data_IF_471450960479
#
_entry.id   IF_471450960479
#
_cell.length_a   1.000
_cell.length_b   1.000
_cell.length_c   1.000
_cell.angle_alpha   90.00
_cell.angle_beta   90.00
_cell.angle_gamma   90.00
#
_symmetry.space_group_name_H-M   'P 1'
#
loop_
_entity.id
_entity.type
_entity.pdbx_description
1 polymer ?
#
# COMPACT_ATOMS: atom_id res chain seq x y z
N UNK A 1 -14.11 20.81 8.44
CA UNK A 1 -13.83 19.76 7.74
C UNK A 1 -13.92 18.31 7.91
N UNK A 2 -15.00 18.09 8.93
CA UNK A 2 -15.93 16.99 9.39
C UNK A 2 -16.97 16.62 8.62
N UNK A 3 -17.03 17.69 7.79
CA UNK A 3 -18.53 17.19 7.13
C UNK A 3 -19.01 16.28 5.86
N UNK A 4 -17.37 16.65 5.02
CA UNK A 4 -16.96 15.71 4.22
C UNK A 4 -16.90 13.95 5.23
N UNK A 5 -16.66 14.07 6.10
CA UNK A 5 -16.39 12.24 6.21
C UNK A 5 -17.31 11.55 6.69
N UNK A 6 -18.01 12.30 7.09
CA UNK A 6 -20.10 12.25 7.42
C UNK A 6 -20.77 12.16 6.54
N UNK A 7 -20.15 12.33 5.40
CA UNK A 7 -21.31 12.09 3.72
C UNK A 7 -20.63 10.71 3.42
N UNK A 8 -19.16 10.67 3.49
CA UNK A 8 -19.20 8.86 3.03
C UNK A 8 -19.78 7.74 3.40
N UNK A 9 -20.10 7.47 2.51
CA UNK A 9 -20.54 6.38 2.40
C UNK A 9 -19.60 4.86 2.55
N UNK A 10 -20.47 3.65 3.60
CA UNK A 10 -19.53 2.15 3.92
C UNK A 10 -18.53 2.49 4.81
N UNK A 11 -17.51 1.65 5.35
CA UNK A 11 -16.96 1.72 6.28
C UNK A 11 -15.76 2.48 6.21
N UNK A 12 -15.44 3.18 6.77
CA UNK A 12 -14.04 3.62 7.14
C UNK A 12 -13.00 3.38 7.99
N UNK A 13 -11.59 3.16 7.59
CA UNK A 13 -10.52 2.98 8.26
C UNK A 13 -9.48 3.93 8.24
N UNK A 14 -8.59 4.22 9.40
CA UNK A 14 -7.49 4.89 9.29
C UNK A 14 -6.51 4.10 9.40
N UNK A 15 -5.08 4.37 8.27
CA UNK A 15 -3.63 3.79 8.98
C UNK A 15 -3.27 5.00 9.53
N UNK A 16 -2.73 5.23 10.86
CA UNK A 16 -1.76 6.53 11.16
C UNK A 16 -0.74 6.82 10.57
N UNK A 17 -0.45 7.87 10.38
CA UNK A 17 0.41 8.60 10.13
C UNK A 17 1.27 9.86 11.11
N UNK A 18 2.43 10.00 10.91
CA UNK A 18 2.89 11.17 11.95
C UNK A 18 2.57 12.16 11.97
N UNK A 19 1.93 12.99 10.99
CA UNK A 19 0.58 14.06 11.14
C UNK A 19 -0.35 14.03 11.53
N UNK A 20 -0.59 12.77 11.91
CA UNK A 20 -1.98 12.10 12.88
C UNK A 20 -2.38 12.33 14.35
N UNK A 21 -2.20 13.56 14.76
CA UNK A 21 -2.31 13.71 16.04
C UNK A 21 -3.59 13.47 16.54
N UNK A 22 -4.36 12.78 16.62
CA UNK A 22 -5.54 12.39 17.35
C UNK A 22 -5.15 12.70 18.67
N UNK A 23 -6.35 13.76 19.08
CA UNK A 23 -6.23 14.01 20.75
C UNK A 23 -6.02 15.37 21.46
N UNK A 24 -4.53 16.23 20.47
CA UNK A 24 -4.07 17.27 20.62
C UNK A 24 -4.68 18.45 20.22
N UNK A 25 -5.61 18.56 19.20
CA UNK A 25 -6.10 19.14 18.60
C UNK A 25 -7.80 18.84 18.25
N UNK A 26 -8.24 20.22 19.15
CA UNK A 26 -9.85 20.96 18.82
C UNK A 26 -10.46 20.59 17.35
N UNK A 27 -11.03 19.33 17.06
CA UNK A 27 -11.72 19.68 16.35
C UNK A 27 -11.59 17.94 15.13
N UNK A 28 -11.02 17.32 14.97
CA UNK A 28 -10.90 15.60 14.46
C UNK A 28 -11.75 15.18 15.24
N UNK A 29 -12.88 14.57 14.41
CA UNK A 29 -13.48 13.35 15.04
C UNK A 29 -13.19 12.06 14.89
N UNK A 30 -12.80 11.45 15.16
CA UNK A 30 -12.45 9.92 14.78
C UNK A 30 -13.51 8.57 15.03
N UNK A 31 -14.93 9.41 15.29
CA UNK A 31 -16.02 8.56 15.36
C UNK A 31 -16.45 8.05 14.22
N UNK A 32 -16.58 8.26 13.04
CA UNK A 32 -16.57 7.78 11.45
C UNK A 32 -16.11 6.02 11.40
N UNK A 33 -14.96 6.15 12.21
CA UNK A 33 -13.62 5.09 11.36
C UNK A 33 -13.89 3.80 12.59
N UNK A 34 -13.99 2.98 11.72
CA UNK A 34 -14.01 1.62 12.35
C UNK A 34 -13.21 1.15 13.37
N UNK A 35 -11.92 1.40 12.80
CA UNK A 35 -10.44 1.74 13.41
C UNK A 35 -9.34 2.12 12.97
N UNK A 36 -8.35 2.87 13.81
CA UNK A 36 -7.71 3.47 13.78
C UNK A 36 -6.27 3.23 14.10
N UNK A 37 -5.00 2.61 12.86
CA UNK A 37 -4.29 1.73 13.67
C UNK A 37 -3.08 2.15 12.72
N UNK A 38 -1.88 1.85 13.24
CA UNK A 38 -0.08 2.63 12.69
C UNK A 38 -0.01 1.34 11.64
N UNK A 39 -0.72 0.07 11.71
CA UNK A 39 -0.35 -1.16 10.96
C UNK A 39 -2.02 -2.42 10.94
N UNK A 40 -1.94 -2.87 9.43
CA UNK A 40 -3.01 -3.41 9.32
C UNK A 40 -2.54 -4.12 8.30
N UNK A 41 -2.91 -5.93 8.28
CA UNK A 41 -3.00 -6.89 7.48
C UNK A 41 -4.97 -7.04 7.19
N UNK A 42 -4.97 -6.99 6.21
CA UNK A 42 -6.25 -7.31 5.52
C UNK A 42 -6.17 -8.26 4.29
N UNK A 43 -7.18 -8.45 3.76
CA UNK A 43 -7.66 -9.79 2.53
C UNK A 43 -8.63 -9.12 1.92
N UNK A 44 -8.52 -8.91 0.81
CA UNK A 44 -8.95 -8.56 -0.71
C UNK A 44 -9.16 -9.58 -2.14
N UNK A 45 -10.18 -10.22 -2.33
CA UNK A 45 -10.46 -11.31 -2.90
C UNK A 45 -9.00 -12.44 -3.10
N UNK A 46 -9.01 -13.25 -2.29
CA UNK A 46 -7.40 -13.92 -2.05
C UNK A 46 -6.59 -13.47 -1.41
N UNK A 47 -6.34 -12.10 -1.91
CA UNK A 47 -5.08 -11.18 -2.35
C UNK A 47 -5.03 -10.45 -0.36
N UNK A 48 -3.33 -10.73 0.05
CA UNK A 48 -2.98 -10.30 1.12
C UNK A 48 -3.68 -8.84 0.91
N UNK A 49 -3.37 -7.92 1.87
CA UNK A 49 -3.32 -6.39 1.79
C UNK A 49 -2.55 -5.83 2.92
N UNK A 50 -1.07 -5.51 2.84
CA UNK A 50 -0.53 -5.19 4.38
C UNK A 50 -0.02 -3.19 4.04
N UNK A 51 -1.36 -2.75 4.84
CA UNK A 51 -1.32 -1.21 5.45
C UNK A 51 -0.43 -0.93 6.36
N UNK A 52 0.19 0.34 6.23
CA UNK A 52 1.05 1.31 6.67
C UNK A 52 1.38 2.18 6.06
N UNK A 53 1.09 3.49 6.98
CA UNK A 53 2.14 4.91 6.33
C UNK A 53 3.13 4.62 5.63
N UNK A 54 3.84 4.53 6.39
CA UNK A 54 5.12 4.28 5.74
C UNK A 54 5.76 2.80 5.21
N UNK A 55 6.52 3.01 4.11
CA UNK A 55 6.85 2.09 3.17
C UNK A 55 7.43 1.09 3.96
N UNK A 56 7.31 -0.27 3.70
CA UNK A 56 8.11 -1.04 4.43
C UNK A 56 8.72 -2.64 3.86
N UNK A 57 10.16 -2.12 3.44
CA UNK A 57 10.76 -3.04 2.23
C UNK A 57 10.29 -4.82 2.16
N UNK A 58 10.20 -4.84 3.43
CA UNK A 58 10.60 -6.21 3.39
C UNK A 58 9.18 -6.58 4.48
N UNK A 59 8.01 -7.01 4.06
CA UNK A 59 6.39 -7.71 4.68
C UNK A 59 5.84 -8.84 4.89
N UNK A 60 5.20 -9.16 5.04
CA UNK A 60 4.78 -10.28 5.46
C UNK A 60 4.12 -11.18 4.29
N UNK A 61 4.59 -12.39 3.89
CA UNK A 61 4.04 -12.65 2.51
C UNK A 61 4.55 -12.24 1.37
N UNK A 62 5.20 -11.33 1.50
CA UNK A 62 6.39 -10.28 -0.03
C UNK A 62 6.46 -11.78 -0.97
N UNK A 63 7.01 -12.96 -0.49
CA UNK A 63 7.28 -13.56 -1.50
C UNK A 63 6.47 -14.69 -2.16
N UNK A 64 5.02 -14.77 -1.71
CA UNK A 64 4.24 -15.52 -2.14
C UNK A 64 3.14 -15.24 -3.42
N UNK A 65 2.91 -16.35 -4.26
CA UNK A 65 2.36 -16.23 -5.02
C UNK A 65 0.54 -17.09 -5.23
N UNK A 66 -0.30 -16.70 -5.91
CA UNK A 66 -1.18 -17.18 -6.00
C UNK A 66 -1.05 -19.01 -7.23
N UNK A 67 -2.04 -19.53 -7.06
CA UNK A 67 -2.24 -20.80 -8.08
C UNK A 67 -1.76 -20.06 -9.12
N UNK A 68 -1.93 -19.04 -10.04
CA UNK A 68 -1.89 -18.96 -11.11
C UNK A 68 -0.45 -18.39 -11.57
N UNK A 69 0.25 -18.00 -10.84
CA UNK A 69 1.64 -17.22 -10.64
C UNK A 69 1.74 -16.00 -10.21
N UNK A 70 0.74 -15.14 -9.72
CA UNK A 70 0.83 -14.12 -9.52
C UNK A 70 1.31 -13.32 -8.11
N UNK A 71 1.93 -12.47 -7.76
CA UNK A 71 1.88 -11.95 -6.61
C UNK A 71 0.87 -12.25 -5.61
N UNK A 72 0.83 -12.51 -4.38
CA UNK A 72 -0.68 -12.65 -3.70
C UNK A 72 -0.47 -11.35 -2.72
N UNK A 73 0.61 -10.63 -2.59
CA UNK A 73 0.72 -10.12 -1.49
C UNK A 73 1.29 -8.34 -1.89
N UNK A 74 0.22 -7.35 -1.58
CA UNK A 74 0.30 -6.06 -1.68
C UNK A 74 0.82 -5.29 -0.63
N UNK A 75 1.78 -4.53 -0.36
CA UNK A 75 2.44 -3.67 0.42
C UNK A 75 1.69 -2.04 0.17
N UNK A 76 0.56 -1.52 0.67
CA UNK A 76 0.16 -0.22 0.66
C UNK A 76 0.65 0.85 1.51
N UNK A 77 1.43 1.72 0.99
CA UNK A 77 1.62 2.65 1.46
C UNK A 77 1.53 3.74 1.30
N UNK A 78 1.84 5.45 2.50
CA UNK A 78 1.43 6.50 1.50
C UNK A 78 2.83 7.05 1.68
N UNK A 79 3.02 8.47 2.62
CA UNK A 79 4.31 9.42 3.56
C UNK A 79 5.27 10.11 2.20
N UNK A 80 5.66 9.19 1.47
CA UNK A 80 6.97 9.28 0.43
C UNK A 80 5.79 10.20 -1.07
N UNK A 81 6.57 11.33 -0.96
CA UNK A 81 5.84 12.22 -2.17
C UNK A 81 6.58 11.83 -3.07
N UNK A 82 6.49 12.50 -4.30
CA UNK A 82 7.41 12.65 -6.04
C UNK A 82 8.71 13.33 -4.87
N UNK A 83 9.56 12.46 -4.23
CA UNK A 83 10.83 13.22 -3.83
C UNK A 83 11.84 12.00 -4.24
N UNK A 84 13.13 12.56 -4.03
CA UNK A 84 14.27 11.83 -3.49
C UNK A 84 14.16 10.38 -3.05
N UNK A 85 13.30 9.84 -2.29
CA UNK A 85 13.11 8.88 -1.30
C UNK A 85 11.68 8.16 -2.17
N UNK A 86 11.48 8.64 -3.40
CA UNK A 86 10.27 7.55 -4.05
C UNK A 86 11.28 6.93 -4.86
N UNK A 87 12.21 8.04 -5.32
CA UNK A 87 13.42 7.39 -6.42
C UNK A 87 14.54 6.30 -5.68
N UNK A 88 14.45 6.08 -4.22
CA UNK A 88 14.94 5.34 -3.81
C UNK A 88 14.19 4.21 -3.62
N UNK A 89 13.08 4.31 -3.36
CA UNK A 89 11.81 3.24 -3.17
C UNK A 89 11.65 2.34 -4.12
N UNK A 90 11.80 3.01 -5.57
CA UNK A 90 11.38 2.44 -6.79
C UNK A 90 13.04 1.63 -6.98
N UNK A 91 14.01 2.04 -7.08
CA UNK A 91 15.68 1.68 -6.95
C UNK A 91 15.56 0.01 -6.15
N UNK A 92 14.86 0.03 -5.27
CA UNK A 92 14.54 -1.05 -3.93
C UNK A 92 13.98 -2.32 -4.53
N UNK A 93 12.93 -1.29 -5.04
CA UNK A 93 11.77 -2.68 -5.81
C UNK A 93 12.04 -3.00 -6.92
N UNK A 94 12.61 -2.19 -7.78
CA UNK A 94 13.32 -3.12 -9.08
C UNK A 94 14.68 -3.76 -8.59
N UNK A 95 15.70 -3.33 -7.56
CA UNK A 95 16.43 -4.52 -7.26
C UNK A 95 15.68 -5.44 -6.94
N UNK A 96 15.00 -6.08 -5.67
CA UNK A 96 14.05 -6.80 -5.23
C UNK A 96 14.03 -7.80 -6.64
N UNK A 97 13.12 -7.11 -7.34
CA UNK A 97 12.42 -7.75 -8.60
C UNK A 97 13.29 -8.61 -9.69
N UNK A 98 15.30 -7.98 -9.60
CA UNK A 98 16.04 -8.96 -10.12
C UNK A 98 16.66 -9.96 -9.70
N UNK A 99 16.40 -10.22 -7.96
CA UNK A 99 16.68 -11.27 -7.26
C UNK A 99 15.91 -12.71 -7.74
N UNK A 100 16.73 -14.12 -7.79
CA UNK A 100 16.58 -14.89 -8.23
C UNK A 100 16.45 -16.03 -7.07
N UNK A 101 15.28 -16.69 -6.78
CA UNK A 101 15.74 -17.57 -5.55
C UNK A 101 15.26 -18.77 -6.11
N UNK A 102 15.90 -20.37 -5.76
CA UNK A 102 15.28 -21.41 -5.79
C UNK A 102 14.15 -22.06 -5.18
N UNK A 103 13.32 -22.64 -5.38
CA UNK A 103 12.38 -23.31 -4.81
C UNK A 103 12.60 -24.81 -4.19
N UNK A 104 11.96 -24.77 -3.67
CA UNK A 104 12.36 -26.77 -2.67
C UNK A 104 12.18 -27.37 -3.84
N UNK A 105 11.63 -27.59 -4.68
CA UNK A 105 11.30 -28.44 -6.21
C UNK A 105 12.70 -28.45 -7.19
N UNK A 106 13.62 -27.41 -6.83
CA UNK A 106 14.80 -26.98 -7.84
C UNK A 106 14.00 -25.89 -8.45
N UNK A 107 13.41 -25.37 -8.78
CA UNK A 107 12.55 -24.61 -9.72
C UNK A 107 13.16 -23.04 -9.78
N UNK A 108 13.43 -22.07 -10.44
CA UNK A 108 13.60 -21.01 -10.23
C UNK A 108 12.68 -19.50 -10.33
N UNK A 109 12.37 -19.00 -9.32
CA UNK A 109 11.67 -17.69 -9.76
C UNK A 109 12.38 -15.87 -9.15
N UNK A 110 11.88 -15.11 -9.60
CA UNK A 110 11.67 -13.88 -9.62
C UNK A 110 11.09 -13.47 -8.23
N UNK A 111 11.93 -12.91 -7.09
CA UNK A 111 11.16 -12.23 -6.09
C UNK A 111 10.16 -10.73 -6.48
N UNK A 112 8.99 -11.49 -5.75
CA UNK A 112 7.96 -10.41 -6.06
C UNK A 112 8.14 -9.37 -5.03
N UNK A 113 7.68 -8.19 -5.84
CA UNK A 113 7.80 -6.64 -4.46
C UNK A 113 6.31 -6.42 -4.74
N UNK A 114 5.73 -5.90 -4.59
CA UNK A 114 4.32 -4.98 -4.84
C UNK A 114 3.99 -4.57 -3.49
N UNK A 115 4.90 -3.41 -3.93
CA UNK A 115 4.52 -1.92 -2.79
C UNK A 115 4.27 -0.89 -4.13
N UNK A 116 3.27 -0.43 -3.39
CA UNK A 116 2.43 0.32 -3.65
C UNK A 116 2.09 1.89 -3.10
N UNK A 117 2.62 2.94 -3.54
CA UNK A 117 2.54 4.14 -2.94
C UNK A 117 1.28 4.56 -3.59
N UNK A 118 0.10 4.54 -2.82
CA UNK A 118 -1.12 5.62 -3.07
C UNK A 118 -0.84 7.30 -2.55
N UNK A 119 0.33 7.36 -2.94
CA UNK A 119 0.15 9.01 -2.59
C UNK A 119 -1.18 10.06 -3.49
N UNK A 120 -1.91 10.77 -2.87
CA UNK A 120 -3.21 11.34 -3.61
C UNK A 120 -2.40 11.87 -5.04
N UNK A 121 -1.22 12.40 -5.36
CA UNK A 121 -1.62 13.21 -6.53
C UNK A 121 -1.08 12.14 -7.65
N UNK A 122 -1.13 10.99 -7.34
CA UNK A 122 -0.65 9.79 -8.58
C UNK A 122 -2.53 9.28 -9.20
N UNK A 123 -3.30 9.37 -8.07
CA UNK A 123 -4.60 9.38 -8.07
C UNK A 123 -5.32 10.00 -8.49
N UNK A 124 -4.51 11.53 -8.56
CA UNK A 124 -5.91 12.90 -9.03
C UNK A 124 -6.32 13.17 -8.14
N UNK A 125 -6.32 12.66 -6.93
CA UNK A 125 -6.93 13.27 -5.63
C UNK A 125 -8.24 12.24 -5.74
N UNK A 126 -8.15 11.42 -6.41
CA UNK A 126 -9.62 10.75 -6.64
C UNK A 126 -9.02 9.14 -5.68
N UNK A 127 -9.88 8.53 -4.92
CA UNK A 127 -10.13 6.86 -4.19
C UNK A 127 -9.91 5.99 -5.16
N UNK A 128 -8.78 5.66 -5.16
CA UNK A 128 -9.26 3.85 -6.09
C UNK A 128 -9.12 2.92 -5.63
N UNK A 129 -10.02 1.60 -5.79
CA UNK A 129 -10.17 0.62 -5.56
C UNK A 129 -8.74 -0.31 -5.72
N UNK A 130 -8.01 -1.37 -5.01
CA UNK A 130 -7.06 -2.06 -5.03
C UNK A 130 -6.54 -2.57 -6.36
N UNK A 131 -7.09 -3.20 -7.09
CA UNK A 131 -6.79 -3.03 -8.35
C UNK A 131 -6.79 -1.98 -9.98
N UNK A 132 -7.37 -0.70 -9.28
CA UNK A 132 -7.41 0.15 -10.08
C UNK A 132 -5.68 1.35 -9.38
N UNK A 133 -5.41 0.33 -8.57
CA UNK A 133 -4.25 1.24 -8.03
C UNK A 133 -2.78 0.59 -8.57
N UNK A 134 -3.27 -1.17 -8.35
CA UNK A 134 -2.07 -2.07 -9.36
C UNK A 134 -1.69 -1.57 -10.29
N UNK A 135 -3.01 -1.19 -11.30
CA UNK A 135 -3.02 -1.06 -12.41
C UNK A 135 -2.13 0.09 -13.18
N UNK A 136 -2.23 1.03 -12.29
CA UNK A 136 -1.53 2.64 -11.74
C UNK A 136 -0.01 2.31 -11.61
N UNK A 137 0.29 1.63 -11.35
CA UNK A 137 1.60 1.11 -10.49
C UNK A 137 2.65 0.13 -11.93
N UNK A 138 1.46 -0.39 -12.32
CA UNK A 138 2.39 -1.09 -13.41
C UNK A 138 2.43 -0.98 -15.07
N UNK A 139 1.47 0.45 -15.15
CA UNK A 139 1.23 1.20 -16.19
C UNK A 139 3.18 2.13 -16.00
N UNK A 140 3.76 2.26 -14.57
CA UNK A 140 4.78 3.05 -14.77
C UNK A 140 4.08 4.60 -14.26
N UNK A 141 4.66 5.66 -13.99
CA UNK A 141 4.62 6.74 -13.47
C UNK A 141 4.19 7.81 -15.01
N UNK A 142 2.96 8.62 -15.03
CA UNK A 142 2.74 9.02 -16.24
C UNK A 142 4.07 10.22 -16.30
N UNK A 143 5.14 9.99 -18.11
CA UNK A 143 5.56 11.05 -17.84
C UNK A 143 5.07 12.26 -18.38
#
# INVERSE_FOLDING_TARGET
TNHVLEQLNGFLYLIEGNHDRFGHAKGYSTARFKWIRPYAELHDNNRKVILCHYPILCYNGQYLFDEEGNPRTYMLHGHVHDTWDQRLMEQAVALTRQQTRVRRDGSEYKLPCQMINCFCMYSDYTPLSLDEWIALTEAGPLC
#
